data_IF_578674297403
#
_entry.id   IF_578674297403
#
_cell.length_a   1.000
_cell.length_b   1.000
_cell.length_c   1.000
_cell.angle_alpha   90.00
_cell.angle_beta   90.00
_cell.angle_gamma   90.00
#
_symmetry.space_group_name_H-M   'P 1'
#
loop_
_entity.id
_entity.type
_entity.pdbx_description
1 polymer ?
#
# COMPACT_ATOMS: atom_id res chain seq x y z
N UNK A 1 -16.01 -59.10 4.93
CA UNK A 1 -16.22 -57.47 5.18
C UNK A 1 -15.22 -56.70 4.87
N UNK A 2 -15.13 -56.03 3.32
CA UNK A 2 -13.98 -55.24 2.92
C UNK A 2 -14.74 -54.26 3.09
N UNK A 3 -13.65 -53.55 3.74
CA UNK A 3 -13.62 -51.26 4.24
C UNK A 3 -13.22 -51.20 2.74
N UNK A 4 -14.32 -50.37 2.26
CA UNK A 4 -14.17 -49.40 0.95
C UNK A 4 -13.42 -48.28 2.07
N UNK A 5 -12.27 -47.67 1.10
CA UNK A 5 -11.79 -45.97 1.21
C UNK A 5 -12.02 -45.37 0.41
N UNK A 6 -12.73 -44.60 0.93
CA UNK A 6 -12.99 -43.38 -0.37
C UNK A 6 -11.82 -42.40 -0.92
N UNK A 7 -11.53 -41.95 -1.62
CA UNK A 7 -10.62 -41.08 -2.34
C UNK A 7 -10.32 -39.76 -1.38
N UNK A 8 -8.78 -39.90 -1.22
CA UNK A 8 -8.22 -38.41 -0.37
C UNK A 8 -8.51 -37.86 -1.21
N UNK A 9 -9.71 -36.83 -0.61
CA UNK A 9 -9.50 -35.23 -1.79
C UNK A 9 -8.30 -34.35 -1.56
N UNK A 10 -7.36 -34.22 -3.04
CA UNK A 10 -6.25 -33.55 -3.06
C UNK A 10 -6.72 -32.25 -2.89
N UNK A 11 -5.50 -31.52 -2.17
CA UNK A 11 -5.46 -30.50 -1.79
C UNK A 11 -5.25 -29.80 -3.24
N UNK A 12 -6.23 -28.11 -3.79
CA UNK A 12 -6.07 -27.61 -4.49
C UNK A 12 -4.51 -27.14 -4.76
N UNK A 13 -3.65 -27.72 -6.00
CA UNK A 13 -2.35 -27.18 -6.01
C UNK A 13 -2.45 -25.99 -6.41
N UNK A 14 -1.94 -24.97 -5.67
CA UNK A 14 -1.87 -23.43 -6.15
C UNK A 14 -1.18 -23.52 -7.30
N UNK A 15 -2.17 -23.15 -8.00
CA UNK A 15 -1.25 -22.76 -9.65
C UNK A 15 -0.62 -22.06 -9.25
N UNK A 16 0.96 -21.89 -9.42
CA UNK A 16 1.70 -21.02 -10.05
C UNK A 16 1.51 -19.95 -11.44
N UNK A 17 0.68 -19.20 -10.88
CA UNK A 17 0.30 -17.91 -12.24
C UNK A 17 1.31 -17.80 -13.07
N UNK A 18 1.12 -18.17 -13.86
CA UNK A 18 1.99 -17.90 -15.10
C UNK A 18 2.23 -15.80 -14.74
N UNK A 19 2.99 -15.28 -15.21
CA UNK A 19 3.72 -13.88 -14.99
C UNK A 19 2.31 -13.47 -15.20
N UNK A 20 1.11 -13.21 -14.98
CA UNK A 20 -0.01 -12.22 -15.29
C UNK A 20 0.08 -10.47 -15.09
N UNK A 21 0.18 -10.37 -15.94
CA UNK A 21 -0.04 -8.41 -15.64
C UNK A 21 -0.78 -7.78 -14.46
N UNK A 22 -0.62 -7.27 -13.54
CA UNK A 22 -1.43 -6.80 -12.61
C UNK A 22 -1.89 -5.83 -12.57
N UNK A 23 -2.83 -5.29 -12.50
CA UNK A 23 -3.41 -3.69 -13.15
C UNK A 23 -3.86 -3.53 -12.24
N UNK A 24 -2.74 -1.86 -11.32
CA UNK A 24 -3.41 -1.17 -10.33
C UNK A 24 -4.24 -0.10 -10.73
N UNK A 25 -5.44 0.07 -9.66
CA UNK A 25 -5.79 1.72 -9.59
C UNK A 25 -5.00 1.77 -8.53
N UNK A 26 -4.05 3.34 -8.69
CA UNK A 26 -3.31 4.20 -8.26
C UNK A 26 -4.14 5.52 -7.78
N UNK A 27 -4.27 5.70 -6.55
CA UNK A 27 -5.43 6.87 -5.61
C UNK A 27 -4.60 7.93 -4.60
N UNK A 28 -4.03 9.10 -4.87
CA UNK A 28 -4.11 10.03 -3.38
C UNK A 28 -4.05 10.83 -3.75
N UNK A 29 -4.78 12.05 -2.67
CA UNK A 29 -4.59 13.31 -2.47
C UNK A 29 -6.44 13.68 -2.72
N UNK A 30 -6.55 13.96 -3.65
CA UNK A 30 -8.04 14.15 -3.99
C UNK A 30 -8.60 13.15 -4.37
N UNK A 31 -10.25 13.09 -4.28
CA UNK A 31 -11.63 12.33 -3.93
C UNK A 31 -11.57 12.60 -5.53
N UNK A 32 -11.72 11.65 -6.48
CA UNK A 32 -12.26 11.68 -7.83
C UNK A 32 -13.71 11.07 -8.05
N UNK A 33 -14.74 12.01 -8.63
CA UNK A 33 -15.97 11.67 -8.58
C UNK A 33 -15.74 10.20 -9.75
N UNK A 34 -15.39 9.93 -10.27
CA UNK A 34 -15.07 8.77 -10.91
C UNK A 34 -14.82 7.28 -9.95
N UNK A 35 -14.12 7.62 -8.86
CA UNK A 35 -13.81 6.62 -7.95
C UNK A 35 -14.96 6.45 -7.09
N UNK A 36 -15.73 7.82 -6.22
CA UNK A 36 -16.44 7.58 -5.50
C UNK A 36 -17.82 8.19 -6.18
N UNK A 37 -18.15 6.91 -6.55
CA UNK A 37 -19.44 6.91 -7.36
C UNK A 37 -20.38 5.30 -7.51
N UNK A 38 -21.21 5.79 -7.32
CA UNK A 38 -22.23 4.26 -7.52
C UNK A 38 -21.87 3.16 -8.43
N UNK A 39 -21.70 4.12 -9.29
CA UNK A 39 -20.94 2.94 -10.74
C UNK A 39 -19.43 2.46 -10.36
N UNK A 40 -19.01 2.77 -9.11
CA UNK A 40 -17.79 2.44 -8.79
C UNK A 40 -17.62 0.91 -8.79
N UNK A 41 -17.06 0.05 -9.25
CA UNK A 41 -16.01 -0.18 -10.48
C UNK A 41 -16.00 -0.02 -11.43
N UNK A 42 -17.27 -0.28 -12.00
CA UNK A 42 -17.93 -0.68 -13.63
C UNK A 42 -17.35 0.10 -14.54
N UNK A 43 -17.55 1.77 -14.00
CA UNK A 43 -17.09 2.72 -15.18
C UNK A 43 -15.36 2.90 -15.33
N UNK A 44 -14.69 2.41 -14.76
CA UNK A 44 -13.62 2.18 -15.28
C UNK A 44 -12.71 0.90 -15.71
N UNK A 45 -11.75 0.67 -16.12
CA UNK A 45 -11.09 -0.34 -16.77
C UNK A 45 -10.72 -1.25 -15.70
N UNK A 46 -10.54 -2.70 -16.08
CA UNK A 46 -11.08 -3.68 -14.71
C UNK A 46 -9.77 -3.70 -14.43
N UNK A 47 -9.47 -3.84 -13.03
CA UNK A 47 -8.20 -3.60 -12.24
C UNK A 47 -8.08 -4.60 -11.25
N UNK A 48 -6.82 -5.16 -10.39
CA UNK A 48 -7.08 -6.16 -9.69
C UNK A 48 -6.69 -5.85 -8.43
N UNK A 49 -5.65 -4.57 -7.96
CA UNK A 49 -5.96 -4.18 -6.47
C UNK A 49 -6.26 -2.15 -6.83
N UNK A 50 -6.38 -1.65 -5.57
CA UNK A 50 -6.16 -0.15 -5.46
C UNK A 50 -5.12 0.10 -4.17
N UNK A 51 -4.17 0.60 -4.74
CA UNK A 51 -3.04 1.52 -4.17
C UNK A 51 -3.21 2.84 -3.66
N UNK A 52 -3.60 2.96 -2.49
CA UNK A 52 -3.67 4.74 -2.16
C UNK A 52 -2.57 4.92 -1.80
N UNK A 53 -1.74 6.05 -1.91
CA UNK A 53 -1.10 6.86 -1.78
C UNK A 53 -0.62 8.18 -0.53
N UNK A 54 -1.89 8.03 0.12
CA UNK A 54 -1.66 9.07 0.92
C UNK A 54 -2.95 10.05 1.12
N UNK A 55 -3.33 10.99 1.66
CA UNK A 55 -4.26 12.01 1.65
C UNK A 55 -5.61 11.63 1.38
N UNK A 56 -5.95 10.37 1.03
CA UNK A 56 -7.48 9.89 1.16
C UNK A 56 -8.32 9.66 2.43
N UNK A 57 -9.37 10.48 2.33
CA UNK A 57 -10.88 10.15 3.26
C UNK A 57 -10.68 8.74 3.16
N UNK A 58 -10.86 8.58 4.77
CA UNK A 58 -10.68 6.95 5.64
C UNK A 58 -12.64 6.78 4.71
N UNK A 59 -13.09 7.33 4.71
CA UNK A 59 -15.18 6.73 4.21
C UNK A 59 -14.83 6.67 3.05
N UNK A 60 -13.95 7.02 1.99
CA UNK A 60 -13.50 6.50 0.48
C UNK A 60 -13.23 5.13 0.35
N UNK A 61 -11.69 5.34 0.98
CA UNK A 61 -11.01 4.08 1.07
C UNK A 61 -12.22 2.89 1.54
N UNK A 62 -12.79 3.03 2.54
CA UNK A 62 -14.10 2.22 3.19
C UNK A 62 -14.83 1.88 2.28
N UNK A 63 -15.20 2.87 0.96
CA UNK A 63 -16.69 2.82 -0.04
C UNK A 63 -15.60 1.86 -1.09
N UNK A 64 -14.63 2.19 -1.03
CA UNK A 64 -14.09 1.29 -2.12
C UNK A 64 -14.01 -0.17 -1.72
N UNK A 65 -13.14 -0.16 -0.24
CA UNK A 65 -13.10 -1.60 0.17
C UNK A 65 -14.81 -2.42 -0.18
N UNK A 66 -15.97 -1.96 0.13
CA UNK A 66 -17.36 -2.38 0.10
C UNK A 66 -17.41 -2.97 -1.03
N UNK A 67 -16.63 -2.19 -2.43
CA UNK A 67 -17.13 -2.29 -3.83
C UNK A 67 -16.13 -3.28 -4.62
N UNK A 68 -14.95 -3.21 -3.89
CA UNK A 68 -13.77 -4.25 -4.45
C UNK A 68 -13.98 -5.36 -3.59
N UNK A 69 -13.08 -6.79 -4.60
CA UNK A 69 -12.78 -7.75 -3.60
C UNK A 69 -11.91 -8.60 -3.18
N UNK A 70 -10.81 -7.53 -3.41
CA UNK A 70 -9.61 -7.19 -3.18
C UNK A 70 -9.46 -6.15 -2.32
N UNK A 71 -8.89 -6.39 -0.62
CA UNK A 71 -8.35 -4.48 0.09
C UNK A 71 -7.72 -4.21 -0.51
N UNK A 72 -8.11 -2.86 -0.39
CA UNK A 72 -7.27 -1.31 -0.52
C UNK A 72 -6.21 -1.85 0.10
N UNK A 73 -4.80 -1.26 -0.30
CA UNK A 73 -3.65 -1.08 0.55
C UNK A 73 -3.68 0.47 -0.03
N UNK A 74 -3.44 0.69 1.74
CA UNK A 74 -2.99 2.17 1.70
C UNK A 74 -2.08 2.40 2.63
N UNK A 75 -0.82 3.83 2.41
CA UNK A 75 -0.42 4.49 3.21
C UNK A 75 -1.14 5.61 3.87
N UNK A 76 -0.66 6.44 5.20
CA UNK A 76 -1.18 7.76 5.60
C UNK A 76 -0.37 8.75 5.02
N UNK A 77 -0.65 9.85 4.50
CA UNK A 77 -0.35 11.00 4.36
C UNK A 77 0.36 12.06 5.38
N UNK A 78 0.44 13.27 4.95
CA UNK A 78 1.26 14.00 6.17
C UNK A 78 -0.04 15.16 6.67
N UNK A 79 -1.23 15.00 5.62
CA UNK A 79 -2.57 15.42 6.29
C UNK A 79 -3.54 14.84 6.97
N UNK A 80 -2.89 13.54 7.85
CA UNK A 80 -3.90 12.33 8.03
C UNK A 80 -4.78 12.88 9.16
N UNK A 81 -4.48 13.89 10.43
CA UNK A 81 -5.63 14.53 10.60
C UNK A 81 -7.06 14.90 10.41
N UNK A 82 -6.91 15.31 8.86
CA UNK A 82 -8.24 15.85 8.20
C UNK A 82 -8.63 14.52 7.74
N UNK A 83 -8.25 13.81 7.07
CA UNK A 83 -8.45 12.10 6.46
C UNK A 83 -9.10 11.38 7.56
N UNK A 84 -8.83 11.37 8.66
CA UNK A 84 -8.88 10.14 9.44
C UNK A 84 -9.78 10.22 10.57
N UNK A 85 -10.14 11.73 10.94
CA UNK A 85 -11.24 11.87 11.56
C UNK A 85 -12.47 11.21 11.32
N UNK A 86 -13.22 10.76 12.12
CA UNK A 86 -14.43 9.90 12.23
C UNK A 86 -15.49 11.57 12.59
N UNK A 87 -16.91 10.88 12.92
CA UNK A 87 -17.76 11.66 13.29
C UNK A 87 -17.55 12.72 14.60
N UNK A 88 -16.39 12.43 15.31
CA UNK A 88 -16.03 12.37 16.92
C UNK A 88 -14.38 12.82 16.40
N UNK A 89 -13.99 14.40 16.50
CA UNK A 89 -12.80 15.18 15.99
C UNK A 89 -11.92 14.59 17.27
N UNK A 90 -12.07 13.57 18.14
CA UNK A 90 -11.25 12.93 18.81
C UNK A 90 -11.01 11.43 18.30
N UNK A 91 -11.24 10.94 17.95
CA UNK A 91 -11.40 9.84 17.34
C UNK A 91 -10.91 9.16 16.11
N UNK A 92 -9.55 9.62 15.80
CA UNK A 92 -8.08 8.96 14.89
C UNK A 92 -9.05 7.47 14.35
N UNK A 93 -9.41 7.04 13.54
CA UNK A 93 -10.53 5.44 12.86
C UNK A 93 -9.36 5.53 11.62
N UNK A 94 -8.54 4.23 12.02
CA UNK A 94 -8.31 3.55 10.44
C UNK A 94 -9.42 3.06 9.75
N UNK A 95 -9.28 2.84 8.46
CA UNK A 95 -10.44 2.73 7.26
C UNK A 95 -10.51 1.50 7.40
N UNK A 96 -11.69 1.35 7.77
CA UNK A 96 -12.16 -0.56 7.72
C UNK A 96 -12.03 -1.54 6.78
N UNK A 97 -11.98 -2.21 5.95
CA UNK A 97 -11.56 -3.42 5.16
C UNK A 97 -10.36 -2.71 4.60
N UNK A 98 -9.41 -2.25 5.11
CA UNK A 98 -8.01 -1.67 4.24
C UNK A 98 -7.11 -2.60 4.62
N UNK A 99 -5.90 -2.09 4.23
CA UNK A 99 -4.46 -2.94 5.08
C UNK A 99 -3.52 -1.31 4.73
N UNK A 100 -3.28 -1.44 6.02
CA UNK A 100 -2.44 -0.13 6.32
C UNK A 100 -0.66 -0.63 5.72
N UNK A 101 0.15 -0.44 4.97
CA UNK A 101 1.20 -0.79 4.50
C UNK A 101 2.43 0.14 5.03
N UNK A 102 2.09 0.50 5.93
CA UNK A 102 3.07 1.66 6.44
C UNK A 102 4.13 0.39 7.62
N UNK A 103 5.13 0.60 7.38
CA UNK A 103 6.16 -0.09 7.89
C UNK A 103 5.68 -1.51 7.94
N UNK A 104 5.40 -1.71 6.86
CA UNK A 104 4.83 -3.88 6.37
C UNK A 104 5.03 -3.93 4.86
N UNK A 105 5.52 -5.29 5.02
CA UNK A 105 5.32 -5.78 3.77
C UNK A 105 4.21 -6.44 3.58
N UNK A 106 3.66 -5.95 2.63
CA UNK A 106 2.25 -6.74 2.33
C UNK A 106 2.17 -7.48 0.91
N UNK A 107 1.37 -8.53 1.29
CA UNK A 107 0.91 -9.56 -0.22
C UNK A 107 -0.28 -9.20 -0.44
N UNK A 108 -0.82 -8.54 -2.13
CA UNK A 108 -1.87 -8.58 -2.29
C UNK A 108 -2.46 -8.47 -3.65
N UNK A 109 -3.16 -9.55 -4.02
CA UNK A 109 -3.36 -9.49 -5.60
C UNK A 109 -2.17 -10.28 -6.65
N UNK A 110 -1.23 -11.02 -5.46
CA UNK A 110 0.35 -11.65 -6.48
C UNK A 110 1.31 -10.62 -6.26
N UNK A 111 1.41 -9.29 -5.79
CA UNK A 111 2.26 -8.17 -5.34
C UNK A 111 2.49 -8.09 -4.09
N UNK A 112 3.90 -7.90 -3.81
CA UNK A 112 4.63 -7.56 -2.69
C UNK A 112 4.86 -5.63 -2.25
N UNK A 113 3.90 -5.32 -1.89
CA UNK A 113 3.67 -4.19 -1.42
C UNK A 113 4.31 -3.92 -0.67
N UNK A 114 5.40 -2.77 -0.27
CA UNK A 114 6.25 -1.82 0.98
C UNK A 114 5.52 -0.47 0.98
N UNK A 115 5.28 -0.30 2.29
CA UNK A 115 4.96 0.87 2.39
C UNK A 115 5.68 2.16 3.54
N UNK A 116 5.46 3.04 3.47
CA UNK A 116 6.29 4.47 4.09
C UNK A 116 5.38 5.71 4.16
N UNK A 117 4.64 5.83 5.39
CA UNK A 117 3.51 7.10 5.37
C UNK A 117 4.06 8.30 5.36
N UNK A 118 3.41 9.57 5.07
CA UNK A 118 4.03 10.69 5.73
C UNK A 118 4.98 11.55 4.53
N UNK A 119 5.44 12.32 5.27
CA UNK A 119 6.44 12.86 4.21
C UNK A 119 7.84 13.67 5.54
N UNK A 120 8.89 14.09 4.50
CA UNK A 120 9.79 14.23 4.91
C UNK A 120 9.42 15.79 5.69
N UNK A 121 9.95 15.80 6.99
CA UNK A 121 9.54 17.05 8.23
C UNK A 121 10.06 18.32 7.88
N UNK A 122 8.56 19.10 7.69
CA UNK A 122 9.05 20.63 7.69
C UNK A 122 8.35 21.21 8.47
N UNK A 123 7.70 20.87 9.22
CA UNK A 123 7.26 20.97 10.59
C UNK A 123 7.27 20.41 11.32
N UNK A 124 6.69 20.71 13.09
CA UNK A 124 6.35 19.92 13.98
C UNK A 124 5.12 19.45 13.60
N UNK A 125 4.62 17.70 14.09
CA UNK A 125 3.35 17.60 13.97
C UNK A 125 3.57 15.65 13.51
N UNK A 126 2.37 15.20 13.42
CA UNK A 126 2.38 13.55 13.08
C UNK A 126 2.91 13.11 11.71
N UNK A 127 3.02 12.27 11.00
CA UNK A 127 3.05 11.86 9.58
C UNK A 127 4.35 12.50 9.13
N UNK A 128 5.22 13.15 9.72
CA UNK A 128 6.45 13.79 9.30
C UNK A 128 7.80 13.56 9.73
N UNK A 129 8.28 13.12 9.36
CA UNK A 129 9.50 12.21 9.20
C UNK A 129 11.07 12.85 8.76
N UNK A 130 12.11 12.43 9.46
CA UNK A 130 13.25 12.67 9.26
C UNK A 130 13.89 12.14 8.29
N UNK A 131 14.87 11.80 7.80
CA UNK A 131 15.54 10.97 6.79
C UNK A 131 16.03 9.96 7.78
N UNK A 132 16.64 10.26 8.70
CA UNK A 132 17.29 9.47 9.75
C UNK A 132 16.24 8.47 10.12
N UNK A 133 14.60 8.84 10.68
CA UNK A 133 13.62 7.89 10.74
C UNK A 133 13.00 6.85 9.66
N UNK A 134 13.10 7.62 8.32
CA UNK A 134 12.77 6.51 7.19
C UNK A 134 13.82 5.60 7.03
N UNK A 135 15.16 5.91 7.49
CA UNK A 135 16.53 4.83 7.44
C UNK A 135 15.96 3.53 8.68
N UNK A 136 15.46 4.70 9.42
CA UNK A 136 15.46 3.36 10.45
C UNK A 136 13.81 2.64 10.39
N UNK A 137 13.18 3.14 9.79
CA UNK A 137 12.15 2.16 9.70
C UNK A 137 12.24 1.25 7.92
N UNK A 138 13.19 1.74 7.03
CA UNK A 138 13.68 0.82 6.22
C UNK A 138 14.49 -0.27 7.41
N UNK A 139 15.61 -0.04 7.77
CA UNK A 139 16.51 -0.95 8.72
C UNK A 139 15.46 -2.19 9.20
N UNK A 140 14.23 -1.26 9.76
CA UNK A 140 13.42 -2.61 10.48
C UNK A 140 12.50 -3.10 9.67
N UNK A 141 12.26 -2.99 8.36
CA UNK A 141 11.73 -3.54 7.46
C UNK A 141 12.70 -5.15 6.59
N UNK A 142 13.82 -4.84 7.36
CA UNK A 142 14.39 -5.60 6.10
C UNK A 142 14.45 -6.97 6.56
N UNK A 143 14.15 -7.76 7.64
CA UNK A 143 13.84 -9.02 7.74
C UNK A 143 12.37 -9.41 7.07
N UNK A 144 11.51 -8.69 6.99
CA UNK A 144 10.18 -9.45 6.36
C UNK A 144 10.86 -8.64 4.25
N UNK A 145 11.57 -8.09 4.21
CA UNK A 145 12.15 -7.98 2.80
C UNK A 145 13.00 -9.07 2.19
N UNK A 146 13.83 -10.02 3.34
CA UNK A 146 14.57 -10.83 3.20
C UNK A 146 13.85 -12.31 2.90
N UNK A 147 13.13 -12.05 4.17
CA UNK A 147 11.93 -13.39 3.98
C UNK A 147 11.05 -13.41 2.58
N UNK A 148 10.77 -12.40 2.19
CA UNK A 148 9.67 -12.46 0.89
C UNK A 148 10.86 -12.68 -0.43
N UNK A 149 11.82 -12.14 -0.38
CA UNK A 149 13.18 -12.93 -1.43
C UNK A 149 13.25 -14.31 -0.98
N UNK A 150 13.52 -14.79 0.05
CA UNK A 150 14.10 -16.19 0.02
C UNK A 150 12.86 -16.82 -0.60
N UNK A 151 11.43 -16.42 -0.32
CA UNK A 151 10.24 -17.21 -0.68
C UNK A 151 9.95 -17.14 -1.74
N UNK A 152 9.91 -16.18 -2.30
CA UNK A 152 9.30 -15.66 -3.59
C UNK A 152 10.39 -15.09 -4.80
N UNK A 153 12.03 -14.99 -4.64
CA UNK A 153 12.54 -14.73 -5.97
C UNK A 153 12.81 -13.20 -5.51
N UNK A 154 11.79 -12.80 -5.02
CA UNK A 154 11.66 -11.24 -5.23
C UNK A 154 11.32 -10.72 -3.75
N UNK A 155 12.06 -9.27 -3.58
CA UNK A 155 11.48 -8.80 -2.17
C UNK A 155 10.53 -7.56 -1.87
N UNK A 156 9.88 -7.27 -3.39
CA UNK A 156 9.25 -6.00 -3.07
C UNK A 156 9.20 -5.94 -4.52
N UNK A 157 7.49 -5.48 -4.98
CA UNK A 157 7.31 -5.42 -6.26
C UNK A 157 6.70 -4.27 -6.36
N UNK A 158 6.57 -3.41 -5.24
CA UNK A 158 5.61 -1.89 -5.31
C UNK A 158 6.28 -1.02 -3.73
N UNK A 159 7.00 -0.29 -4.12
CA UNK A 159 6.99 0.94 -2.91
C UNK A 159 5.75 2.21 -3.01
N UNK A 160 5.08 1.78 -1.86
CA UNK A 160 3.81 2.62 -2.14
C UNK A 160 4.11 3.27 -0.75
N UNK A 161 4.45 4.80 -1.14
CA UNK A 161 4.78 6.40 -0.20
C UNK A 161 3.92 7.79 -0.61
N UNK A 162 3.82 8.34 -0.12
CA UNK A 162 3.12 9.29 -0.04
C UNK A 162 3.91 10.49 -0.63
N UNK A 163 5.41 10.59 0.05
CA UNK A 163 6.07 11.46 -0.41
C UNK A 163 7.09 11.02 -1.66
N UNK A 164 7.57 11.82 -2.37
CA UNK A 164 8.16 11.25 -3.76
C UNK A 164 9.56 10.29 -3.27
N UNK A 165 10.37 10.08 -3.91
CA UNK A 165 11.61 10.25 -3.65
C UNK A 165 12.38 11.49 -4.12
N UNK A 166 13.92 11.70 -3.91
CA UNK A 166 14.10 12.99 -4.17
C UNK A 166 14.91 12.71 -5.86
N UNK A 167 14.16 13.41 -6.62
CA UNK A 167 14.20 13.60 -8.01
C UNK A 167 13.31 13.93 -8.82
N UNK A 168 12.93 13.58 -10.13
CA UNK A 168 12.30 14.08 -10.86
C UNK A 168 11.00 14.47 -10.39
N UNK A 169 10.49 13.54 -9.48
CA UNK A 169 9.09 13.51 -9.05
C UNK A 169 8.79 14.30 -8.10
N UNK A 170 10.17 15.07 -7.51
CA UNK A 170 10.15 15.78 -6.30
C UNK A 170 10.06 17.36 -6.31
N UNK A 171 9.28 18.04 -5.33
CA UNK A 171 8.86 19.72 -5.99
C UNK A 171 10.61 20.55 -5.20
N UNK A 172 10.12 21.68 -5.40
CA UNK A 172 11.55 22.32 -5.05
C UNK A 172 10.85 22.95 -3.70
N UNK A 173 9.88 22.79 -3.08
CA UNK A 173 9.78 23.27 -1.60
C UNK A 173 9.66 22.17 -0.65
N UNK A 174 9.76 22.75 0.82
CA UNK A 174 10.29 22.13 1.53
C UNK A 174 9.56 20.51 2.15
N UNK A 175 8.16 20.70 1.56
CA UNK A 175 7.55 19.13 1.75
C UNK A 175 7.53 18.21 0.68
N UNK A 176 7.98 19.08 -0.51
CA UNK A 176 8.16 17.77 -1.75
C UNK A 176 9.55 17.95 -2.28
N UNK A 177 10.17 18.14 -1.30
CA UNK A 177 11.73 17.71 -1.73
C UNK A 177 12.35 16.52 -1.67
N UNK A 178 11.42 15.41 -1.13
CA UNK A 178 11.41 14.26 -1.84
C UNK A 178 12.24 13.39 -0.62
N UNK A 179 12.55 12.21 -0.24
CA UNK A 179 12.82 11.89 0.48
C UNK A 179 14.03 10.90 0.17
N UNK A 180 15.53 10.82 0.47
CA UNK A 180 16.41 10.34 -0.31
C UNK A 180 16.36 9.14 0.32
N UNK A 181 15.99 8.67 1.00
CA UNK A 181 15.71 6.93 1.97
C UNK A 181 14.86 5.81 1.64
N UNK A 182 14.20 6.71 -0.10
CA UNK A 182 13.82 5.69 -0.74
C UNK A 182 14.87 5.65 -1.86
N UNK A 183 15.24 6.49 -2.16
CA UNK A 183 16.25 6.30 -3.23
C UNK A 183 17.09 4.80 -3.06
N UNK A 184 17.65 4.91 -1.92
CA UNK A 184 18.57 3.73 -1.14
C UNK A 184 17.38 2.76 -1.23
N UNK A 185 16.45 2.67 -1.02
CA UNK A 185 15.16 1.51 -0.47
C UNK A 185 15.32 0.98 -1.73
N UNK A 186 14.92 1.69 -3.22
CA UNK A 186 14.92 1.49 -4.90
C UNK A 186 16.21 0.79 -5.04
N UNK A 187 17.23 1.73 -4.42
CA UNK A 187 18.46 0.74 -5.37
C UNK A 187 18.80 -0.48 -4.70
N UNK A 188 18.30 -0.60 -3.83
CA UNK A 188 18.69 -1.99 -2.38
C UNK A 188 17.39 -2.94 -2.55
N UNK A 189 16.55 -2.87 -3.06
CA UNK A 189 15.39 -3.92 -3.54
C UNK A 189 15.09 -4.36 -4.58
N UNK A 190 15.28 -2.95 -5.42
CA UNK A 190 14.49 -3.05 -6.84
C UNK A 190 13.24 -3.10 -6.91
N UNK A 191 11.97 -2.30 -6.79
CA UNK A 191 10.81 -2.67 -7.07
C UNK A 191 10.65 -2.82 -8.76
N UNK A 192 10.15 -3.91 -9.20
CA UNK A 192 9.61 -3.86 -10.13
C UNK A 192 8.86 -2.87 -11.28
#
# INVERSE_FOLDING_TARGET
MARHRGPRRGRPAERLSAVGVVRVLAISDAVSPVVYSENFPGNLPPFDVVLSAGDMPGHVLEFIATKTRTPPVYVIGNHANAYLRGEDPDEARLPGGCINAHRRVVRVAGLIVAGFEGSARYRPGPHQYTQASYHAMHAGMTPQLLWQRSRHGRAVDVLLTHAAPVGPQAGEDWPHRGVAAFNRFHARWRPQ
#
